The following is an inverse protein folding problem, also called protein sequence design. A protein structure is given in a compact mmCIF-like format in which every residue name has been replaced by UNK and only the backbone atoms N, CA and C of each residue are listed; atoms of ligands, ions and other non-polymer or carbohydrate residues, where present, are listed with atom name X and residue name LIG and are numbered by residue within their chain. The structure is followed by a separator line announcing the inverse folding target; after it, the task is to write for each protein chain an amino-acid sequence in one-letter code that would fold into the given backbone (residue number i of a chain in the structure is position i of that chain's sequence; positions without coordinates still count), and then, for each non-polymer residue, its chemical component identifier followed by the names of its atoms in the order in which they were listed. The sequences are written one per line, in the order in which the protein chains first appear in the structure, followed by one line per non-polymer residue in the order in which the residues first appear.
data_IF_641019096479
#
_entry.id   IF_641019096479
#
_cell.length_a   1.000
_cell.length_b   1.000
_cell.length_c   1.000
_cell.angle_alpha   90.00
_cell.angle_beta   90.00
_cell.angle_gamma   90.00
#
_symmetry.space_group_name_H-M   'P 1'
#
loop_
_entity.id
_entity.type
_entity.pdbx_description
1 polymer ?
#
# COMPACT_ATOMS: atom_id res chain seq x y z
N UNK A 1 -2.04 22.17 12.93
CA UNK A 1 -2.79 20.38 13.61
C UNK A 1 -1.56 19.62 12.90
N UNK A 2 -0.72 19.47 14.39
CA UNK A 2 0.64 19.26 13.93
C UNK A 2 0.99 17.59 12.87
N UNK A 3 1.58 17.56 11.88
CA UNK A 3 2.22 16.84 11.03
C UNK A 3 1.91 14.97 11.62
N UNK A 4 2.57 15.37 13.08
CA UNK A 4 2.54 14.12 13.92
C UNK A 4 0.91 13.20 14.40
N UNK A 5 -0.10 14.42 13.65
CA UNK A 5 -1.19 13.21 14.06
C UNK A 5 -2.23 13.30 12.72
N UNK A 6 -1.59 13.44 11.53
CA UNK A 6 -1.95 13.13 10.11
C UNK A 6 -1.69 11.33 9.86
N UNK A 7 -2.37 10.48 9.36
CA UNK A 7 -2.21 9.21 9.50
C UNK A 7 -3.10 8.92 7.72
N UNK A 8 -2.05 8.54 6.97
CA UNK A 8 -1.92 8.22 5.72
C UNK A 8 -2.21 7.02 5.24
N UNK A 9 -3.51 6.68 4.65
CA UNK A 9 -3.97 5.27 4.33
C UNK A 9 -4.03 4.59 3.09
N UNK A 10 -3.80 3.75 2.30
CA UNK A 10 -3.41 3.90 0.97
C UNK A 10 -3.25 2.21 0.47
N UNK A 11 -3.71 1.67 -0.49
CA UNK A 11 -3.70 0.78 -0.37
C UNK A 11 -2.44 0.15 -2.11
N UNK A 12 -1.79 -0.85 -2.46
CA UNK A 12 -1.04 -1.07 -3.32
C UNK A 12 -1.38 -2.50 -3.66
N UNK A 13 -0.25 -3.11 -5.19
CA UNK A 13 -0.14 -4.28 -5.19
C UNK A 13 1.24 -4.39 -5.85
N UNK A 14 1.63 -5.79 -5.90
CA UNK A 14 2.49 -5.99 -7.07
C UNK A 14 2.53 -7.44 -7.51
N UNK A 15 2.98 -7.57 -8.59
CA UNK A 15 2.75 -8.68 -9.34
C UNK A 15 4.28 -9.88 -9.57
N UNK A 16 4.00 -10.85 -9.82
CA UNK A 16 5.37 -11.71 -10.05
C UNK A 16 6.08 -11.00 -11.47
N UNK A 17 5.88 -9.75 -12.13
CA UNK A 17 6.36 -9.87 -13.49
C UNK A 17 7.67 -9.12 -13.19
N UNK A 18 9.04 -9.87 -12.96
CA UNK A 18 10.23 -9.42 -13.09
C UNK A 18 11.19 -8.88 -14.37
N UNK A 19 10.04 -8.40 -15.31
CA UNK A 19 10.78 -7.50 -15.95
C UNK A 19 11.14 -6.65 -15.97
N UNK A 20 12.50 -6.32 -17.08
CA UNK A 20 13.45 -5.07 -16.71
C UNK A 20 12.44 -3.94 -17.56
N UNK A 21 11.38 -3.01 -17.37
CA UNK A 21 11.24 -1.54 -18.44
C UNK A 21 12.38 -1.17 -19.20
N UNK A 22 13.53 -1.51 -18.45
CA UNK A 22 14.59 -0.22 -19.47
C UNK A 22 15.87 -1.11 -19.62
N UNK A 23 17.00 -0.97 -20.30
CA UNK A 23 17.92 -1.35 -20.57
C UNK A 23 18.73 -0.73 -21.37
N UNK A 24 20.27 -0.91 -21.25
CA UNK A 24 21.19 0.15 -21.77
C UNK A 24 22.01 -0.33 -23.19
N UNK A 25 21.88 -0.20 -24.39
CA UNK A 25 22.76 -0.06 -25.58
C UNK A 25 23.37 0.55 -26.01
N UNK A 26 24.55 0.59 -26.71
CA UNK A 26 24.98 1.56 -27.95
C UNK A 26 23.44 2.11 -28.64
N UNK A 27 24.31 3.45 -28.69
CA UNK A 27 23.49 4.39 -30.23
C UNK A 27 22.82 3.69 -31.20
N UNK A 28 22.04 3.30 -31.76
CA UNK A 28 21.28 2.38 -32.96
C UNK A 28 21.62 1.03 -32.59
N UNK A 29 21.67 0.41 -31.07
CA UNK A 29 21.54 -1.04 -30.89
C UNK A 29 20.37 -0.93 -30.19
N UNK A 30 19.63 -1.94 -30.31
CA UNK A 30 17.97 -2.34 -29.74
C UNK A 30 18.80 -3.54 -28.62
N UNK A 31 17.97 -3.25 -27.33
CA UNK A 31 17.73 -4.31 -26.31
C UNK A 31 16.83 -5.11 -26.03
N UNK A 32 16.84 -6.22 -26.36
CA UNK A 32 15.69 -7.39 -26.40
C UNK A 32 15.49 -8.01 -25.27
N UNK A 33 14.54 -8.12 -25.23
CA UNK A 33 14.10 -8.74 -23.39
C UNK A 33 12.88 -10.10 -24.12
N UNK A 34 12.99 -10.87 -23.78
CA UNK A 34 11.68 -11.86 -24.01
C UNK A 34 10.60 -11.11 -22.65
N UNK A 35 9.23 -11.39 -23.02
CA UNK A 35 8.29 -10.53 -22.23
C UNK A 35 7.21 -12.03 -22.46
N UNK A 36 6.68 -12.60 -20.16
CA UNK A 36 5.90 -13.71 -20.82
C UNK A 36 4.64 -13.04 -20.58
N UNK A 37 3.88 -13.98 -21.63
CA UNK A 37 2.56 -13.28 -21.96
C UNK A 37 1.31 -14.29 -20.58
N UNK A 38 2.17 -14.59 -19.80
CA UNK A 38 0.88 -15.37 -18.57
C UNK A 38 0.64 -14.18 -17.86
N UNK A 39 -0.75 -14.25 -17.18
CA UNK A 39 -1.12 -13.50 -16.11
C UNK A 39 -0.61 -13.90 -15.03
N UNK A 40 -0.17 -13.02 -14.16
CA UNK A 40 0.67 -13.01 -13.30
C UNK A 40 -0.16 -13.05 -11.54
N UNK A 41 -0.21 -14.14 -10.45
CA UNK A 41 -1.05 -13.69 -9.41
C UNK A 41 -0.61 -12.20 -8.95
N UNK A 42 -1.29 -11.19 -8.71
CA UNK A 42 -1.74 -9.76 -7.88
C UNK A 42 -1.39 -10.28 -5.96
N UNK A 43 -0.42 -10.10 -5.74
CA UNK A 43 -0.89 -9.67 -4.30
C UNK A 43 -0.99 -8.41 -3.89
N UNK A 44 -2.24 -8.26 -3.48
CA UNK A 44 -2.42 -6.46 -2.55
C UNK A 44 -2.20 -6.37 -1.35
N UNK A 45 -2.19 -5.27 -0.56
CA UNK A 45 -1.79 -4.77 0.77
C UNK A 45 -2.22 -3.61 1.15
N UNK A 46 -2.56 -3.27 2.15
CA UNK A 46 -2.86 -2.27 2.42
C UNK A 46 -2.02 -1.75 3.93
N UNK A 47 -1.74 -0.46 4.36
CA UNK A 47 -1.22 -0.32 5.11
C UNK A 47 -1.66 1.48 5.73
N UNK A 48 -1.30 1.92 6.61
CA UNK A 48 -1.19 3.04 7.49
C UNK A 48 0.10 3.82 7.42
N UNK A 49 -0.21 5.18 7.19
CA UNK A 49 1.90 5.34 7.44
C UNK A 49 1.86 6.83 8.41
N UNK A 50 1.95 7.02 9.43
CA UNK A 50 1.96 8.63 10.02
C UNK A 50 3.69 8.51 11.12
N UNK A 51 4.14 9.74 9.91
CA UNK A 51 5.51 10.27 9.89
C UNK A 51 6.05 9.33 9.17
N UNK A 52 7.64 8.24 9.93
CA UNK A 52 8.12 7.93 9.57
C UNK A 52 8.00 6.11 9.26
N UNK A 53 6.50 6.17 10.37
CA UNK A 53 6.29 4.83 10.87
C UNK A 53 5.37 4.49 9.88
N UNK A 54 5.41 2.99 9.30
CA UNK A 54 4.59 2.17 8.74
C UNK A 54 3.65 1.29 9.70
N UNK A 55 2.63 1.11 9.50
CA UNK A 55 1.56 0.02 10.36
C UNK A 55 0.46 -0.74 9.90
N UNK A 56 -0.37 -1.18 10.74
CA UNK A 56 -1.43 -1.97 10.68
C UNK A 56 -1.49 -2.58 9.46
N UNK A 57 0.02 -3.10 8.66
CA UNK A 57 0.40 -3.63 7.31
C UNK A 57 -0.65 -5.42 7.33
N UNK A 58 -1.56 -5.19 5.66
CA UNK A 58 -2.20 -6.67 5.76
C UNK A 58 -2.01 -6.81 4.32
N UNK A 59 -1.66 -8.29 3.75
CA UNK A 59 -1.65 -8.35 2.48
C UNK A 59 -3.03 -9.44 2.51
N UNK A 60 -3.23 -9.30 0.99
CA UNK A 60 -4.41 -9.98 0.46
C UNK A 60 -4.29 -9.99 -0.90
N UNK A 61 -4.66 -11.36 -1.40
CA UNK A 61 -5.09 -11.92 -2.85
C UNK A 61 -6.76 -10.73 -3.53
N UNK A 62 -6.29 -10.53 -4.40
CA UNK A 62 -7.44 -9.92 -5.11
C UNK A 62 -7.42 -8.41 -4.74
N UNK A 63 -8.69 -8.20 -4.71
CA UNK A 63 -8.97 -6.77 -5.28
C UNK A 63 -9.78 -6.02 -4.04
N UNK A 64 -8.78 -4.63 -3.58
CA UNK A 64 -10.05 -4.06 -2.08
C UNK A 64 -11.43 -3.67 -2.76
N UNK A 65 -12.36 -4.02 -1.56
CA UNK A 65 -13.51 -4.04 -1.87
C UNK A 65 -14.25 -3.38 -0.09
N UNK A 66 -15.51 -2.73 -0.04
CA UNK A 66 -15.57 -2.12 1.03
C UNK A 66 -15.61 -2.91 2.23
N UNK A 67 -16.43 -4.15 2.36
CA UNK A 67 -16.15 -5.39 3.25
C UNK A 67 -14.79 -5.81 3.92
N UNK A 68 -13.73 -6.27 3.19
CA UNK A 68 -12.13 -6.08 3.20
C UNK A 68 -11.87 -4.98 3.91
N UNK A 69 -12.06 -3.60 3.56
CA UNK A 69 -11.20 -2.25 3.82
C UNK A 69 -12.14 -2.11 5.62
N UNK A 70 -13.28 -1.94 5.90
CA UNK A 70 -13.90 -2.22 6.91
C UNK A 70 -13.38 -2.66 8.07
N UNK A 71 -13.27 -4.46 7.43
CA UNK A 71 -12.67 -5.11 8.34
C UNK A 71 -11.19 -4.83 8.90
N UNK A 72 -10.77 -4.43 7.66
CA UNK A 72 -9.33 -3.95 8.15
C UNK A 72 -9.31 -2.79 9.27
N UNK A 73 -9.72 -2.10 8.73
CA UNK A 73 -10.00 -0.90 9.49
C UNK A 73 -10.39 -1.25 11.15
N UNK A 74 -11.17 -2.03 11.25
CA UNK A 74 -12.20 -2.28 12.53
C UNK A 74 -10.91 -3.54 13.42
N UNK A 75 -10.27 -4.41 12.64
CA UNK A 75 -9.48 -5.18 13.16
C UNK A 75 -7.97 -5.14 13.35
N UNK A 76 -7.73 -4.06 12.58
CA UNK A 76 -6.26 -4.19 12.61
C UNK A 76 -5.91 -2.76 12.83
N UNK A 77 -6.39 -1.42 11.85
CA UNK A 77 -5.87 -0.18 12.04
C UNK A 77 -6.18 0.71 13.66
N UNK A 78 -7.86 0.60 13.91
CA UNK A 78 -8.18 1.24 15.17
C UNK A 78 -7.56 0.93 16.22
N UNK A 79 -7.31 -0.58 16.58
CA UNK A 79 -6.69 -0.42 17.66
C UNK A 79 -5.25 0.03 18.12
N UNK A 80 -4.42 0.03 16.67
CA UNK A 80 -3.11 0.90 16.60
C UNK A 80 -3.17 2.84 16.83
N UNK A 81 -4.51 3.26 17.20
CA UNK A 81 -4.69 4.47 16.73
C UNK A 81 -5.09 5.16 18.07
N UNK A 82 -5.04 6.67 18.32
CA UNK A 82 -4.55 7.69 19.25
C UNK A 82 -6.14 8.95 18.81
N UNK A 83 -6.73 9.09 19.60
CA UNK A 83 -7.50 10.15 19.20
C UNK A 83 -7.24 11.54 19.28
N UNK A 84 -7.91 11.66 18.34
CA UNK A 84 -7.90 13.19 17.38
C UNK A 84 -6.93 13.20 16.58
N UNK A 85 -6.42 11.70 16.04
CA UNK A 85 -5.72 11.85 14.57
C UNK A 85 -6.52 12.33 13.36
N UNK A 86 -5.80 12.67 12.45
CA UNK A 86 -6.42 13.23 11.15
C UNK A 86 -6.02 11.83 9.96
N UNK A 87 -7.31 11.30 9.51
CA UNK A 87 -7.04 10.38 8.81
C UNK A 87 -7.18 10.57 6.96
N UNK A 88 -5.99 10.33 6.39
CA UNK A 88 -5.57 11.08 5.02
C UNK A 88 -6.36 9.63 4.07
N UNK A 89 -6.99 9.86 3.24
CA UNK A 89 -7.51 8.98 1.98
C UNK A 89 -7.49 9.26 0.53
N UNK A 90 -7.16 8.62 -0.15
CA UNK A 90 -8.11 9.09 -1.75
C UNK A 90 -9.77 8.81 -1.61
N UNK A 91 -9.96 9.19 -2.68
CA UNK A 91 -11.79 9.37 -3.27
C UNK A 91 -11.79 7.78 -3.72
N UNK A 92 -11.38 6.88 -3.37
CA UNK A 92 -11.83 5.86 -3.79
C UNK A 92 -13.08 5.42 -3.02
N UNK A 93 -13.87 4.80 -3.69
CA UNK A 93 -15.62 4.71 -3.69
C UNK A 93 -15.70 3.75 -2.31
N UNK A 94 -15.31 2.35 -1.92
CA UNK A 94 -15.06 1.92 -0.53
C UNK A 94 -14.78 2.90 0.82
N UNK A 95 -13.70 3.79 0.51
CA UNK A 95 -12.78 4.34 1.54
C UNK A 95 -14.54 5.63 2.13
N UNK A 96 -15.43 5.80 0.76
CA UNK A 96 -16.91 6.63 1.49
C UNK A 96 -17.62 5.88 1.87
N UNK A 97 -17.77 4.68 2.27
CA UNK A 97 -19.13 4.05 2.83
C UNK A 97 -19.25 4.31 4.83
N UNK A 98 -20.48 4.13 4.87
CA UNK A 98 -21.11 5.00 5.58
C UNK A 98 -20.41 4.44 7.20
N UNK A 99 -20.07 2.76 6.85
CA UNK A 99 -19.31 2.31 8.34
C UNK A 99 -17.94 2.93 8.52
N UNK A 100 -16.88 3.02 7.32
CA UNK A 100 -15.99 3.11 7.51
C UNK A 100 -15.69 4.95 8.16
N UNK A 101 -16.44 5.63 8.32
CA UNK A 101 -17.03 7.14 8.63
C UNK A 101 -17.48 6.64 9.67
N UNK A 102 -18.58 6.15 10.35
CA UNK A 102 -18.70 5.57 11.75
C UNK A 102 -17.46 4.92 12.31
N UNK A 103 -16.75 3.95 11.54
CA UNK A 103 -15.85 3.46 12.64
C UNK A 103 -14.76 4.56 13.30
N UNK A 104 -13.93 5.75 12.23
CA UNK A 104 -13.04 6.68 12.58
C UNK A 104 -13.71 7.49 13.45
N UNK A 105 -15.27 8.01 13.39
CA UNK A 105 -15.61 9.23 14.00
C UNK A 105 -15.59 8.80 15.75
N UNK A 106 -16.33 7.66 15.64
CA UNK A 106 -16.19 6.63 16.90
C UNK A 106 -14.70 6.47 18.11
N UNK A 107 -13.88 6.18 16.92
CA UNK A 107 -12.48 6.39 17.80
C UNK A 107 -12.18 7.93 18.16
N UNK A 108 -12.80 8.72 17.66
CA UNK A 108 -12.43 10.18 18.07
C UNK A 108 -11.48 10.58 16.83
N UNK A 109 -11.29 10.37 15.66
CA UNK A 109 -10.66 10.99 14.79
C UNK A 109 -11.37 11.16 13.49
N UNK A 110 -10.67 12.23 12.83
CA UNK A 110 -11.29 12.84 11.82
C UNK A 110 -11.08 12.06 10.06
N UNK A 111 -11.51 12.67 9.45
CA UNK A 111 -11.39 12.17 7.83
C UNK A 111 -10.96 13.46 7.19
N UNK A 112 -9.99 13.20 6.25
CA UNK A 112 -9.89 14.21 5.33
C UNK A 112 -9.78 13.58 4.00
N UNK A 113 -10.30 14.04 2.65
CA UNK A 113 -10.38 13.26 1.17
C UNK A 113 -9.11 13.65 0.76
N UNK A 114 -8.26 13.08 0.10
CA UNK A 114 -7.47 14.34 -1.03
C UNK A 114 -7.87 14.11 -2.03
N UNK A 115 -7.43 15.79 -2.80
CA UNK A 115 -8.27 15.52 -4.22
C UNK A 115 -7.67 15.01 -4.81
N UNK A 116 -8.57 14.21 -6.28
CA UNK A 116 -8.74 13.30 -7.01
C UNK A 116 -7.51 13.47 -7.85
N UNK A 117 -7.00 12.27 -8.05
CA UNK A 117 -5.57 12.48 -8.90
C UNK A 117 -4.57 13.22 -8.37
N UNK A 118 -4.32 13.26 -6.90
CA UNK A 118 -3.36 14.15 -5.99
C UNK A 118 -2.35 12.96 -5.42
N UNK A 119 -1.84 11.11 -6.25
CA UNK A 119 -0.91 10.26 -5.43
C UNK A 119 0.54 11.48 -4.84
N UNK A 120 0.64 12.97 -5.16
CA UNK A 120 1.64 13.64 -4.85
C UNK A 120 1.54 13.91 -3.51
N UNK A 121 0.14 14.21 -2.87
CA UNK A 121 -0.18 14.59 -1.35
C UNK A 121 0.30 13.11 -0.83
N UNK A 122 0.31 12.30 -1.14
CA UNK A 122 -0.11 11.04 -0.31
C UNK A 122 1.84 10.26 0.09
N UNK A 123 2.17 10.47 1.10
CA UNK A 123 3.65 10.22 1.13
C UNK A 123 3.45 8.91 1.13
N UNK A 124 2.35 7.81 1.58
CA UNK A 124 2.80 6.39 1.71
C UNK A 124 3.08 5.68 0.11
N UNK A 125 2.79 7.14 -0.75
CA UNK A 125 3.10 6.21 -2.08
C UNK A 125 4.62 5.68 -2.60
N UNK A 126 5.38 6.96 -1.72
CA UNK A 126 6.88 6.72 -1.91
C UNK A 126 7.36 5.58 -0.94
N UNK A 127 6.78 5.42 0.09
CA UNK A 127 6.74 4.17 0.75
C UNK A 127 6.39 2.84 0.01
N UNK A 128 5.44 2.88 -0.59
CA UNK A 128 5.01 1.67 -1.89
C UNK A 128 6.20 1.60 -2.92
N UNK A 129 6.57 2.52 -3.65
CA UNK A 129 7.75 2.60 -4.43
C UNK A 129 8.97 1.86 -3.84
N UNK A 130 9.41 2.05 -2.81
CA UNK A 130 10.73 1.51 -2.63
C UNK A 130 10.15 0.27 -1.64
N UNK A 131 9.15 -0.06 -0.90
CA UNK A 131 9.06 -1.70 -0.67
C UNK A 131 8.99 -2.59 -1.88
N UNK A 132 8.10 -2.10 -3.18
CA UNK A 132 8.04 -2.92 -4.26
C UNK A 132 9.48 -2.80 -4.91
N UNK A 133 9.95 -2.17 -4.91
CA UNK A 133 11.88 -2.46 -5.33
C UNK A 133 12.46 -3.96 -4.32
N UNK A 134 12.48 -3.37 -3.07
CA UNK A 134 13.06 -4.51 -2.23
C UNK A 134 12.25 -5.42 -2.32
N UNK A 135 11.05 -5.85 -2.16
CA UNK A 135 10.36 -7.22 -2.90
C UNK A 135 10.78 -7.87 -4.30
N UNK A 136 11.15 -7.11 -5.18
CA UNK A 136 11.15 -7.86 -6.48
C UNK A 136 12.85 -8.07 -6.64
N UNK A 137 14.05 -6.96 -5.86
CA UNK A 137 14.95 -7.31 -5.68
C UNK A 137 15.56 -9.09 -5.01
N UNK A 138 14.39 -9.26 -3.78
CA UNK A 138 14.59 -10.46 -2.92
C UNK A 138 13.51 -12.02 -3.80
N UNK A 139 12.61 -11.44 -4.58
CA UNK A 139 11.80 -12.62 -5.57
C UNK A 139 13.07 -13.68 -5.61
N UNK A 140 14.60 -13.21 -6.25
CA UNK A 140 14.84 -14.44 -6.98
C UNK A 140 15.51 -15.55 -5.34
N UNK A 141 15.18 -15.09 -4.37
CA UNK A 141 15.62 -15.71 -3.07
C UNK A 141 14.94 -16.06 -1.98
N UNK A 142 13.44 -15.87 -2.37
CA UNK A 142 12.44 -16.38 -1.80
C UNK A 142 11.19 -17.11 -2.65
N UNK A 143 11.19 -18.34 -1.91
CA UNK A 143 9.79 -18.92 -3.06
C UNK A 143 8.53 -18.74 -3.40
N UNK A 144 7.88 -17.90 -2.91
CA UNK A 144 7.17 -16.80 -3.12
C UNK A 144 6.50 -15.73 -3.07
N UNK A 145 6.12 -14.85 -3.83
CA UNK A 145 5.71 -12.98 -3.36
C UNK A 145 4.81 -13.23 -2.16
N UNK A 146 3.94 -13.85 -1.79
CA UNK A 146 3.17 -13.54 -0.30
C UNK A 146 4.65 -13.43 0.85
N UNK A 147 5.25 -14.53 1.03
CA UNK A 147 6.52 -14.65 1.85
C UNK A 147 7.40 -13.90 1.68
N UNK A 148 7.75 -12.81 0.29
CA UNK A 148 8.53 -11.93 0.64
C UNK A 148 7.78 -10.69 1.32
N UNK A 149 6.54 -10.57 0.80
CA UNK A 149 5.92 -9.30 1.42
C UNK A 149 6.09 -9.09 2.74
N UNK A 150 5.41 -10.66 3.52
CA UNK A 150 5.22 -10.95 4.68
C UNK A 150 6.70 -10.71 5.68
N UNK A 151 8.08 -11.33 5.27
CA UNK A 151 8.80 -10.77 5.40
C UNK A 151 9.20 -9.44 5.70
N UNK A 152 8.85 -8.57 4.81
CA UNK A 152 9.62 -7.11 4.87
C UNK A 152 8.48 -6.47 5.47
N UNK A 153 7.42 -6.89 5.44
CA UNK A 153 6.34 -6.04 6.99
C UNK A 153 6.74 -6.65 8.17
N UNK A 154 7.42 -7.98 8.38
CA UNK A 154 7.62 -8.19 9.75
C UNK A 154 9.21 -6.95 10.32
N UNK A 155 9.94 -6.71 8.75
CA UNK A 155 11.03 -5.99 9.48
C UNK A 155 10.70 -4.55 9.43
N UNK A 156 9.60 -3.97 8.72
CA UNK A 156 9.43 -2.50 8.43
C UNK A 156 8.75 -2.29 9.45
N UNK A 157 7.64 -3.11 10.38
CA UNK A 157 6.75 -3.01 11.74
C UNK A 157 7.26 -2.94 13.06
N UNK A 158 8.65 -3.49 13.07
CA UNK A 158 9.44 -3.76 14.13
C UNK A 158 10.42 -2.74 14.50
#
# INVERSE_FOLDING_TARGET
MAKEDCVYLDESGINECLQRHSGRAFRGKKVYSAVSGHLFARESFIAAKCQSKIFATFCYTGTCHTILFNTWLEKILIPELKTGQLFIMDHATFHKSKKTKYLIEQAGCKILFLPSYSPDLNPIEVFWANFKQLVRLSLNKLSSLAKAIDYFFCQICT
#
